data_IF_393394884005
#
_entry.id   IF_393394884005
#
_cell.length_a   1.000
_cell.length_b   1.000
_cell.length_c   1.000
_cell.angle_alpha   90.00
_cell.angle_beta   90.00
_cell.angle_gamma   90.00
#
_symmetry.space_group_name_H-M   'P 1'
#
loop_
_entity.id
_entity.type
_entity.pdbx_description
1 polymer ?
#
# COMPACT_ATOMS: atom_id res chain seq x y z
N UNK A 1 2.99 12.68 -12.50
CA UNK A 1 2.95 13.15 -11.24
C UNK A 1 1.28 12.33 -10.35
N UNK A 2 1.35 12.20 -9.63
CA UNK A 2 0.91 11.59 -8.11
C UNK A 2 -0.64 12.46 -8.10
N UNK A 3 -1.95 12.16 -8.24
CA UNK A 3 -3.12 12.97 -7.98
C UNK A 3 -2.46 13.01 -6.37
N UNK A 4 -3.29 14.13 -5.44
CA UNK A 4 -3.64 13.76 -3.99
C UNK A 4 -4.41 13.00 -3.80
N UNK A 5 -5.62 12.14 -4.30
CA UNK A 5 -6.24 11.08 -3.41
C UNK A 5 -5.32 9.69 -3.87
N UNK A 6 -4.49 9.49 -4.70
CA UNK A 6 -3.80 8.79 -5.41
C UNK A 6 -2.46 8.72 -3.91
N UNK A 7 -1.97 9.68 -4.09
CA UNK A 7 -0.92 10.17 -2.81
C UNK A 7 -1.50 9.64 -1.29
N UNK A 8 -2.72 10.15 -1.21
CA UNK A 8 -3.09 10.17 0.14
C UNK A 8 -3.34 8.45 0.38
N UNK A 9 -3.87 7.56 -0.29
CA UNK A 9 -4.00 6.21 -0.15
C UNK A 9 -2.91 5.72 0.31
N UNK A 10 -1.59 6.22 -0.99
CA UNK A 10 -0.13 5.16 -0.32
C UNK A 10 0.01 6.10 0.34
N UNK A 11 0.16 7.01 1.23
CA UNK A 11 0.43 7.50 2.32
C UNK A 11 0.20 6.49 3.33
N UNK A 12 -1.18 5.84 3.48
CA UNK A 12 -1.53 5.19 4.21
C UNK A 12 -1.24 4.13 4.49
N UNK A 13 -1.34 3.54 3.05
CA UNK A 13 -0.44 1.81 3.30
C UNK A 13 0.97 2.12 3.37
N UNK A 14 2.38 3.12 3.53
CA UNK A 14 3.50 3.37 3.85
C UNK A 14 3.72 3.48 5.05
N UNK A 15 2.90 4.48 5.87
CA UNK A 15 2.64 4.86 7.14
C UNK A 15 3.15 4.04 8.16
N UNK A 16 2.37 3.02 8.12
CA UNK A 16 2.57 1.67 9.35
C UNK A 16 4.13 0.80 8.76
N UNK A 17 4.87 1.27 7.76
CA UNK A 17 5.88 0.53 7.55
C UNK A 17 7.23 1.10 7.58
N UNK A 18 6.81 2.44 7.34
CA UNK A 18 8.03 3.63 7.08
C UNK A 18 9.39 3.45 8.15
N UNK A 19 9.15 2.63 8.95
CA UNK A 19 10.64 2.19 10.23
C UNK A 19 10.90 1.01 10.39
N UNK A 20 10.10 -0.03 9.52
CA UNK A 20 10.28 -1.78 9.70
C UNK A 20 11.72 -1.18 8.78
N UNK A 21 12.33 -1.98 9.13
CA UNK A 21 13.52 -2.77 8.80
C UNK A 21 13.57 -3.20 7.27
N UNK A 22 12.22 -4.11 7.44
CA UNK A 22 11.87 -5.03 6.41
C UNK A 22 10.83 -4.78 5.95
N UNK A 23 10.01 -3.94 4.88
CA UNK A 23 8.09 -3.49 4.66
C UNK A 23 7.82 -4.30 4.05
N UNK A 24 8.22 -5.48 3.62
CA UNK A 24 7.38 -6.69 3.11
C UNK A 24 6.73 -6.95 4.35
N UNK A 25 7.57 -7.54 5.59
CA UNK A 25 7.26 -8.31 7.00
C UNK A 25 5.32 -7.64 7.30
N UNK A 26 6.21 -6.60 7.12
CA UNK A 26 4.28 -5.53 7.43
C UNK A 26 3.35 -5.75 6.80
N UNK A 27 3.18 -6.40 5.57
CA UNK A 27 2.31 -6.44 4.44
C UNK A 27 0.81 -7.01 5.46
N UNK A 28 0.52 -7.84 6.56
CA UNK A 28 -0.46 -8.77 6.90
C UNK A 28 -0.69 -7.51 7.79
N UNK A 29 -0.14 -6.75 8.72
CA UNK A 29 -0.35 -5.59 9.40
C UNK A 29 -1.25 -4.41 8.44
N UNK A 30 -1.02 -3.62 7.30
CA UNK A 30 -1.17 -3.42 6.91
C UNK A 30 -2.69 -3.33 5.91
N UNK A 31 -2.96 -4.55 5.43
CA UNK A 31 -4.21 -5.19 5.29
C UNK A 31 -5.14 -5.28 6.31
N UNK A 32 -4.76 -5.31 7.41
CA UNK A 32 -5.56 -5.78 8.76
C UNK A 32 -6.03 -4.09 9.16
N UNK A 33 -5.55 -3.74 9.57
CA UNK A 33 -5.13 -2.24 9.92
C UNK A 33 -5.74 -0.82 9.02
N UNK A 34 -5.20 -0.89 7.88
CA UNK A 34 -5.43 0.25 6.94
C UNK A 34 -6.80 -0.26 5.82
N UNK A 35 -6.57 -1.47 4.98
CA UNK A 35 -7.09 -2.03 4.16
C UNK A 35 -8.86 -2.24 4.89
N UNK A 36 -8.30 -3.16 5.85
CA UNK A 36 -9.53 -4.42 6.56
C UNK A 36 -10.56 -3.06 7.77
N UNK A 37 -9.76 -2.08 7.55
CA UNK A 37 -10.46 -0.83 8.77
C UNK A 37 -11.37 -0.07 7.80
N UNK A 38 -10.90 0.08 6.05
CA UNK A 38 -11.52 1.15 5.68
C UNK A 38 -11.44 2.41 5.68
N UNK A 39 -9.60 2.29 6.04
CA UNK A 39 -8.85 3.83 6.44
C UNK A 39 -9.47 4.82 5.12
N UNK A 40 -9.36 6.38 5.16
CA UNK A 40 -9.95 7.14 4.51
C UNK A 40 -10.89 6.97 3.55
N UNK A 41 -12.00 6.30 4.04
CA UNK A 41 -13.68 5.60 3.40
C UNK A 41 -12.56 4.97 1.98
N UNK A 42 -11.94 4.47 2.17
CA UNK A 42 -11.74 3.77 0.51
C UNK A 42 -11.91 1.70 0.99
N UNK A 43 -12.05 1.46 -0.70
CA UNK A 43 -12.23 0.17 -0.27
C UNK A 43 -11.01 -0.59 -0.93
N UNK A 44 -10.96 -1.83 -1.04
CA UNK A 44 -9.72 -2.52 -1.32
C UNK A 44 -9.18 -2.57 -2.72
N UNK A 45 -10.24 -2.22 -3.84
CA UNK A 45 -10.44 -1.80 -5.24
C UNK A 45 -9.41 -0.47 -5.44
N UNK A 46 -9.77 0.63 -3.90
CA UNK A 46 -9.07 2.03 -4.66
C UNK A 46 -7.32 1.81 -4.12
N UNK A 47 -7.63 0.94 -2.94
CA UNK A 47 -5.99 1.08 -2.67
C UNK A 47 -5.24 0.14 -3.83
N UNK A 48 -5.89 -1.16 -4.19
CA UNK A 48 -4.89 -1.61 -5.66
C UNK A 48 -4.79 -0.38 -6.39
N UNK A 49 -5.92 0.19 -7.36
CA UNK A 49 -5.94 1.08 -8.07
C UNK A 49 -4.51 2.14 -7.77
N UNK A 50 -4.67 2.29 -6.51
CA UNK A 50 -3.66 3.47 -6.17
C UNK A 50 -2.10 2.99 -6.39
N UNK A 51 -1.78 1.81 -6.04
CA UNK A 51 -1.06 1.27 -6.24
C UNK A 51 -0.15 0.52 -7.67
N UNK A 52 -1.47 -0.12 -8.34
CA UNK A 52 -0.97 0.33 -9.61
C UNK A 52 -0.53 1.82 -10.62
N UNK A 53 -1.36 2.64 -10.38
CA UNK A 53 -0.89 3.90 -10.91
C UNK A 53 0.41 4.47 -10.03
N UNK A 54 0.81 4.21 -9.09
CA UNK A 54 1.85 4.31 -8.48
C UNK A 54 3.56 3.64 -9.16
N UNK A 55 2.84 2.34 -9.75
CA UNK A 55 4.04 1.60 -10.00
C UNK A 55 4.32 1.39 -11.43
N UNK A 56 3.33 2.39 -11.90
CA UNK A 56 3.45 2.56 -13.52
C UNK A 56 4.05 4.25 -13.94
N UNK A 57 3.96 5.11 -12.68
CA UNK A 57 4.19 6.55 -12.58
C UNK A 57 5.96 6.33 -12.47
N UNK A 58 6.77 7.08 -13.91
CA UNK A 58 7.72 7.32 -13.78
C UNK A 58 8.72 8.93 -13.57
N UNK A 59 7.60 9.40 -13.20
CA UNK A 59 8.07 10.32 -12.84
C UNK A 59 8.10 11.11 -11.66
N UNK A 60 8.16 10.19 -10.59
CA UNK A 60 7.86 10.86 -9.04
C UNK A 60 9.03 9.08 -8.46
N UNK A 61 9.32 9.52 -7.31
CA UNK A 61 9.98 8.24 -6.40
C UNK A 61 9.19 8.09 -5.84
N UNK A 62 8.88 6.80 -5.43
CA UNK A 62 7.94 6.82 -4.38
C UNK A 62 8.29 6.77 -3.11
N UNK A 63 9.51 6.44 -2.83
CA UNK A 63 10.45 6.80 -1.36
C UNK A 63 9.95 8.68 -1.22
N UNK A 64 10.20 9.01 -1.67
CA UNK A 64 9.61 10.70 -1.43
C UNK A 64 8.52 10.83 -1.11
N UNK A 65 7.14 9.69 -1.38
CA UNK A 65 6.22 10.25 -0.60
C UNK A 65 6.06 10.76 0.65
N UNK A 66 6.75 9.99 1.77
CA UNK A 66 6.98 9.80 3.03
C UNK A 66 8.26 9.88 3.74
N UNK A 67 8.34 11.05 4.48
CA UNK A 67 10.15 10.68 5.04
C UNK A 67 9.85 9.29 5.56
N UNK A 68 11.36 8.63 5.15
CA UNK A 68 11.55 6.76 5.45
C UNK A 68 13.20 6.61 4.84
N UNK A 69 13.70 5.51 5.59
CA UNK A 69 14.93 4.89 5.54
C UNK A 69 14.79 4.18 4.03
N UNK A 70 13.82 3.45 3.55
CA UNK A 70 14.22 3.12 2.74
C UNK A 70 14.18 3.76 0.59
N UNK A 71 14.98 2.51 0.31
CA UNK A 71 15.39 2.72 -1.57
C UNK A 71 14.04 3.01 -2.08
N UNK A 72 13.99 4.00 -3.59
CA UNK A 72 13.27 3.54 -4.06
C UNK A 72 12.73 2.26 -4.59
N UNK A 73 13.50 1.35 -4.64
CA UNK A 73 13.79 -0.33 -5.56
C UNK A 73 12.81 -0.67 -4.14
N UNK A 74 13.10 -0.67 -2.93
CA UNK A 74 12.17 -1.36 -1.94
C UNK A 74 11.23 -1.21 -1.84
N UNK A 75 10.25 0.67 -1.95
CA UNK A 75 9.02 0.52 -1.61
C UNK A 75 8.40 0.00 -2.97
N UNK A 76 9.25 0.09 -3.85
CA UNK A 76 8.26 -0.57 -5.12
C UNK A 76 8.25 -1.90 -4.84
N UNK A 77 9.11 -2.70 -4.65
CA UNK A 77 8.86 -4.25 -4.03
C UNK A 77 7.92 -4.43 -3.03
N UNK A 78 7.79 -3.83 -2.12
CA UNK A 78 6.59 -3.97 -0.96
C UNK A 78 5.34 -3.47 -1.74
N UNK A 79 5.22 -2.21 -2.59
CA UNK A 79 4.26 -2.30 -2.96
C UNK A 79 3.39 -3.26 -4.26
N UNK A 80 4.30 -3.94 -4.79
CA UNK A 80 4.48 -4.80 -5.40
C UNK A 80 4.09 -6.47 -5.09
N UNK A 81 4.56 -6.49 -3.89
CA UNK A 81 3.97 -7.58 -2.97
C UNK A 81 2.37 -7.15 -2.20
N UNK A 82 2.49 -6.40 -1.43
CA UNK A 82 1.24 -5.45 -1.44
C UNK A 82 0.00 -6.02 -2.58
N UNK A 83 0.26 -5.69 -3.52
CA UNK A 83 -0.79 -5.64 -4.33
C UNK A 83 -1.28 -7.16 -4.91
N UNK A 84 0.22 -8.26 -5.05
CA UNK A 84 -0.46 -8.97 -5.17
C UNK A 84 -1.24 -9.84 -4.04
N UNK A 85 -1.48 -9.44 -2.77
CA UNK A 85 -2.05 -9.61 -2.10
C UNK A 85 -3.85 -9.40 -1.98
N UNK A 86 -3.68 -8.23 -2.48
CA UNK A 86 -5.51 -7.98 -3.16
C UNK A 86 -6.12 -9.23 -3.75
N UNK A 87 -4.84 -9.82 -5.22
CA UNK A 87 -5.26 -10.61 -5.89
C UNK A 87 -5.94 -11.88 -5.09
N UNK A 88 -4.87 -12.37 -4.60
CA UNK A 88 -5.34 -13.51 -3.71
C UNK A 88 -6.68 -13.45 -2.56
N UNK A 89 -7.43 -12.02 -2.38
CA UNK A 89 -8.63 -12.26 -1.82
C UNK A 89 -9.86 -12.12 -2.97
N UNK A 90 -10.59 -13.06 -2.57
CA UNK A 90 -12.12 -13.17 -3.79
C UNK A 90 -12.67 -11.46 -4.12
N UNK A 91 -12.79 -10.82 -4.87
CA UNK A 91 -13.88 -9.65 -5.08
C UNK A 91 -14.78 -9.79 -4.39
N UNK A 92 -15.02 -9.59 -3.30
CA UNK A 92 -16.22 -9.42 -2.24
C UNK A 92 -16.23 -9.91 -1.03
N UNK A 93 -15.98 -8.86 -0.62
CA UNK A 93 -16.76 -8.87 1.50
C UNK A 93 -15.91 -9.85 2.21
N UNK A 94 -14.79 -9.29 3.19
CA UNK A 94 -14.55 -9.53 4.14
C UNK A 94 -14.51 -10.90 4.94
N UNK A 95 -13.48 -11.42 6.13
CA UNK A 95 -12.76 -10.30 6.50
C UNK A 95 -11.04 -10.85 6.58
N UNK A 96 -9.50 -9.92 6.63
CA UNK A 96 -8.98 -10.01 7.12
C UNK A 96 -8.78 -10.41 8.68
N UNK A 97 -9.48 -11.52 9.00
CA UNK A 97 -9.63 -11.83 10.31
C UNK A 97 -9.63 -13.65 10.86
N UNK A 98 -8.44 -14.03 11.05
CA UNK A 98 -8.40 -15.12 11.62
C UNK A 98 -6.76 -15.68 12.13
N UNK A 99 -6.69 -15.27 13.00
CA UNK A 99 -5.32 -15.93 14.46
C UNK A 99 -5.13 -14.55 15.43
#
# INVERSE_FOLDING_TARGET
>A
MLDDRTRALLLALLYPVQFDARPELGISRVLKQVVGRNALQATPSDYLRAIETALQSRDEELADIIPQTHSEAAIRSYLQQLSRSFVAAPRGGEPFARS
#
